data_IF_161919412689
#
_entry.id   IF_161919412689
#
_cell.length_a   1.000
_cell.length_b   1.000
_cell.length_c   1.000
_cell.angle_alpha   90.00
_cell.angle_beta   90.00
_cell.angle_gamma   90.00
#
_symmetry.space_group_name_H-M   'P 1'
#
loop_
_entity.id
_entity.type
_entity.pdbx_description
1 polymer ?
#
# COMPACT_ATOMS: atom_id res chain seq x y z
N UNK A 1 26.01 6.44 -12.80
CA UNK A 1 25.43 6.61 -11.60
C UNK A 1 24.90 5.33 -11.38
N UNK A 2 25.04 4.29 -10.41
CA UNK A 2 24.77 2.38 -10.33
C UNK A 2 23.33 3.09 -9.94
N UNK A 3 22.82 2.54 -10.27
CA UNK A 3 21.10 2.35 -9.95
C UNK A 3 21.04 1.10 -9.04
N UNK A 4 20.99 1.10 -7.94
CA UNK A 4 20.72 0.00 -6.56
C UNK A 4 19.36 -0.26 -6.33
N UNK A 5 18.87 -1.60 -7.07
CA UNK A 5 17.81 -2.21 -6.78
C UNK A 5 18.16 -3.02 -5.60
N UNK A 6 17.24 -2.43 -4.57
CA UNK A 6 16.79 -2.94 -3.18
C UNK A 6 15.42 -3.98 -3.06
N UNK A 7 16.06 -4.51 -2.09
CA UNK A 7 14.79 -4.91 -1.34
C UNK A 7 13.32 -3.93 -1.37
N UNK A 8 13.60 -2.93 -0.91
CA UNK A 8 12.40 -1.47 -1.37
C UNK A 8 12.16 -1.45 -2.62
N UNK A 9 12.32 -1.29 -3.55
CA UNK A 9 12.34 -1.12 -5.18
C UNK A 9 11.57 -2.28 -5.62
N UNK A 10 12.22 -3.73 -5.31
CA UNK A 10 11.42 -4.65 -5.29
C UNK A 10 9.84 -4.86 -5.26
N UNK A 11 9.35 -4.23 -3.54
CA UNK A 11 8.02 -4.59 -2.93
C UNK A 11 7.76 -3.25 -3.89
N UNK A 12 8.11 -2.24 -4.08
CA UNK A 12 7.35 -1.39 -5.12
C UNK A 12 6.66 -1.77 -6.52
N UNK A 13 7.83 -2.34 -7.09
CA UNK A 13 7.53 -2.65 -8.53
C UNK A 13 6.49 -3.89 -8.15
N UNK A 14 6.21 -5.00 -7.35
CA UNK A 14 5.10 -5.99 -7.40
C UNK A 14 4.20 -5.31 -6.69
N UNK A 15 4.42 -4.09 -5.88
CA UNK A 15 2.73 -3.23 -5.45
C UNK A 15 2.27 -2.63 -6.53
N UNK A 16 2.90 -1.79 -7.74
CA UNK A 16 2.53 -1.36 -8.76
C UNK A 16 1.92 -2.49 -9.51
N UNK A 17 2.17 -3.75 -9.58
CA UNK A 17 2.11 -4.48 -10.58
C UNK A 17 0.59 -5.29 -10.26
N UNK A 18 0.52 -4.96 -8.52
CA UNK A 18 -1.03 -5.64 -8.28
C UNK A 18 -1.53 -4.57 -7.90
N UNK A 19 -1.59 -3.28 -8.03
CA UNK A 19 -2.26 -2.05 -8.16
C UNK A 19 -2.72 -2.21 -9.32
N UNK A 20 -2.16 -2.56 -10.70
CA UNK A 20 -2.19 -2.77 -11.87
C UNK A 20 -3.31 -3.65 -12.19
N UNK A 21 -3.32 -4.87 -11.33
CA UNK A 21 -3.87 -6.31 -11.55
C UNK A 21 -5.38 -5.98 -10.75
N UNK A 22 -5.02 -5.46 -9.61
CA UNK A 22 -6.38 -4.98 -8.87
C UNK A 22 -7.85 -4.15 -9.68
N UNK A 23 -6.79 -3.42 -10.23
CA UNK A 23 -7.86 -2.11 -10.90
C UNK A 23 -8.54 -2.85 -12.62
N UNK A 24 -7.75 -3.51 -13.07
CA UNK A 24 -7.73 -3.88 -14.37
C UNK A 24 -8.65 -5.62 -14.56
N UNK A 25 -8.34 -6.58 -13.52
CA UNK A 25 -9.05 -8.04 -13.50
C UNK A 25 -9.43 -8.72 -12.21
N UNK A 26 -10.11 -7.27 -11.09
CA UNK A 26 -11.35 -7.44 -9.99
C UNK A 26 -12.14 -6.92 -10.36
N UNK A 27 -13.07 -7.52 -9.44
CA UNK A 27 -14.40 -6.55 -9.86
C UNK A 27 -14.58 -5.20 -8.46
N UNK A 28 -12.98 -5.27 -7.66
CA UNK A 28 -12.56 -4.13 -6.88
C UNK A 28 -13.12 -4.39 -5.51
N UNK A 29 -13.90 -3.61 -4.71
CA UNK A 29 -13.55 -3.48 -3.33
C UNK A 29 -15.57 -4.10 -3.44
N UNK A 30 -15.53 -4.77 -1.85
CA UNK A 30 -16.51 -5.74 -1.65
C UNK A 30 -17.30 -5.19 -0.54
N UNK A 31 -18.27 -5.18 0.09
CA UNK A 31 -18.66 -4.81 1.63
C UNK A 31 -19.69 -5.93 1.45
N UNK A 32 -20.17 -6.29 3.12
CA UNK A 32 -21.12 -7.52 3.37
C UNK A 32 -22.30 -6.43 3.65
N UNK A 33 -23.90 -6.53 3.01
CA UNK A 33 -25.24 -6.40 3.30
C UNK A 33 -25.55 -7.79 4.32
N UNK A 34 -25.35 -7.69 5.46
CA UNK A 34 -26.28 -8.68 6.18
C UNK A 34 -24.83 -9.85 5.63
N UNK A 35 -25.84 -10.91 5.71
CA UNK A 35 -24.94 -12.30 5.06
C UNK A 35 -24.13 -12.08 3.75
N UNK A 36 -25.01 -11.22 2.73
CA UNK A 36 -24.62 -11.26 1.33
C UNK A 36 -23.48 -10.29 1.15
N UNK A 37 -22.26 -11.31 0.39
CA UNK A 37 -21.39 -9.97 -0.25
C UNK A 37 -21.69 -9.46 -1.33
N UNK A 38 -21.23 -7.85 -1.54
CA UNK A 38 -22.14 -7.51 -3.14
C UNK A 38 -20.38 -6.74 -3.31
N UNK A 39 -20.10 -6.35 -4.22
CA UNK A 39 -19.39 -5.28 -5.00
C UNK A 39 -20.06 -3.86 -4.82
N UNK A 40 -18.75 -2.67 -4.63
CA UNK A 40 -19.30 -1.56 -5.11
C UNK A 40 -19.62 -1.21 -5.62
N UNK A 41 -19.14 -1.29 -7.07
CA UNK A 41 -19.22 -1.15 -8.49
C UNK A 41 -20.79 -1.46 -8.85
N UNK A 42 -21.75 -2.57 -8.06
CA UNK A 42 -22.72 -2.55 -8.29
C UNK A 42 -23.91 -1.63 -7.86
N UNK A 43 -23.67 -0.77 -6.71
CA UNK A 43 -24.38 0.33 -6.50
C UNK A 43 -24.32 1.08 -7.48
N UNK A 44 -26.00 1.95 -7.64
CA UNK A 44 -26.42 2.80 -8.77
C UNK A 44 -25.89 4.61 -8.24
N UNK A 45 -26.38 4.27 -6.55
CA UNK A 45 -25.50 5.85 -6.18
C UNK A 45 -24.24 6.20 -6.30
N UNK A 46 -24.27 7.00 -7.22
CA UNK A 46 -22.71 7.82 -7.97
C UNK A 46 -21.70 8.61 -6.63
N UNK A 47 -21.51 7.67 -5.45
CA UNK A 47 -20.68 7.56 -4.50
C UNK A 47 -19.10 7.71 -4.08
N UNK A 48 -19.21 6.37 -4.37
CA UNK A 48 -17.73 6.08 -4.10
C UNK A 48 -16.71 5.07 -5.17
N UNK A 49 -16.19 5.58 -6.18
CA UNK A 49 -15.45 4.10 -6.67
C UNK A 49 -14.07 4.06 -5.37
N UNK A 50 -13.98 3.29 -4.46
CA UNK A 50 -13.39 3.19 -3.41
C UNK A 50 -12.29 2.39 -4.63
N UNK A 51 -12.06 1.95 -5.53
CA UNK A 51 -10.79 1.58 -6.47
C UNK A 51 -9.93 2.83 -6.94
N UNK A 52 -10.78 4.24 -6.56
CA UNK A 52 -10.14 5.46 -6.64
C UNK A 52 -8.88 4.72 -5.71
N UNK A 53 -8.97 4.69 -4.00
CA UNK A 53 -7.92 4.46 -3.30
C UNK A 53 -6.51 3.65 -4.03
N UNK A 54 -6.66 2.51 -4.32
CA UNK A 54 -6.19 1.10 -5.57
C UNK A 54 -5.37 2.48 -6.25
N UNK A 55 -5.98 2.64 -7.06
CA UNK A 55 -5.67 3.88 -8.38
C UNK A 55 -4.31 4.92 -7.62
N UNK A 56 -4.82 5.67 -6.79
CA UNK A 56 -3.94 6.73 -6.17
C UNK A 56 -2.66 5.62 -5.15
N UNK A 57 -2.74 4.43 -5.03
CA UNK A 57 -1.92 4.05 -4.27
C UNK A 57 -0.71 3.31 -5.33
N UNK A 58 -1.32 3.21 -6.45
CA UNK A 58 -0.69 2.99 -7.66
C UNK A 58 0.74 4.16 -7.74
N UNK A 59 -0.32 5.22 -8.07
CA UNK A 59 0.10 6.38 -8.81
C UNK A 59 1.80 6.74 -7.77
N UNK A 60 0.93 6.83 -6.39
CA UNK A 60 2.03 7.17 -5.28
C UNK A 60 3.15 6.17 -5.21
N UNK A 61 2.95 5.02 -5.43
CA UNK A 61 3.63 4.03 -5.50
C UNK A 61 4.73 4.21 -6.71
N UNK A 62 4.21 4.44 -7.32
CA UNK A 62 5.26 5.12 -8.72
C UNK A 62 6.12 6.01 -9.12
N UNK A 63 5.11 7.05 -8.16
CA UNK A 63 6.41 8.22 -7.90
C UNK A 63 7.58 7.98 -6.66
N UNK A 64 7.49 7.66 -5.61
CA UNK A 64 7.93 6.78 -4.68
C UNK A 64 9.15 5.63 -5.07
N UNK A 65 8.79 4.90 -6.20
CA UNK A 65 9.39 4.17 -6.77
C UNK A 65 10.50 4.88 -7.89
N UNK A 66 10.21 5.89 -8.66
CA UNK A 66 11.29 6.51 -8.74
C UNK A 66 12.10 7.20 -8.27
N UNK A 67 12.08 8.08 -6.94
CA UNK A 67 12.32 8.78 -5.89
C UNK A 67 13.21 7.73 -5.31
N UNK A 68 12.96 6.72 -5.23
CA UNK A 68 13.61 5.65 -4.66
C UNK A 68 14.94 5.08 -5.38
N UNK A 69 15.41 4.96 -6.69
CA UNK A 69 16.04 4.78 -7.27
C UNK A 69 16.98 5.93 -7.41
N UNK A 70 16.57 7.13 -7.18
CA UNK A 70 17.50 8.14 -7.11
C UNK A 70 17.79 8.67 -5.43
N UNK A 71 17.35 8.06 -4.61
CA UNK A 71 17.42 8.38 -2.95
C UNK A 71 18.62 7.49 -2.71
N UNK A 72 19.56 8.43 -1.83
CA UNK A 72 20.91 7.75 -0.67
C UNK A 72 20.25 7.57 -0.06
N UNK A 73 19.13 8.25 1.04
CA UNK A 73 18.51 8.28 2.26
C UNK A 73 16.89 7.55 2.12
N UNK A 74 16.87 6.06 1.37
CA UNK A 74 15.73 5.00 1.29
C UNK A 74 14.96 5.61 2.39
N UNK A 75 15.46 5.48 3.41
CA UNK A 75 14.79 5.40 4.79
C UNK A 75 13.28 6.78 4.91
N UNK A 76 13.79 7.81 4.54
CA UNK A 76 12.92 8.75 4.63
C UNK A 76 12.67 8.61 3.25
N UNK A 77 12.28 8.45 2.06
CA UNK A 77 11.50 7.86 1.17
C UNK A 77 10.31 7.09 1.09
N UNK A 78 10.83 6.04 2.09
CA UNK A 78 9.74 5.22 2.73
C UNK A 78 8.57 5.61 3.60
N UNK A 79 9.39 6.87 4.67
CA UNK A 79 8.87 6.83 5.63
C UNK A 79 7.68 8.10 4.91
N UNK A 80 7.88 8.87 4.07
CA UNK A 80 6.94 9.77 3.24
C UNK A 80 5.88 8.56 2.42
N UNK A 81 6.62 8.47 1.67
CA UNK A 81 5.47 6.75 1.16
C UNK A 81 4.69 6.50 2.13
N UNK A 82 5.17 5.89 3.35
CA UNK A 82 4.09 4.72 3.84
C UNK A 82 3.31 6.23 4.66
N UNK A 83 3.59 7.33 4.76
CA UNK A 83 2.72 8.39 5.47
C UNK A 83 1.47 8.51 4.43
N UNK A 84 1.41 8.93 3.08
CA UNK A 84 1.03 8.90 2.00
C UNK A 84 0.32 7.70 1.87
N UNK A 85 0.58 6.63 2.05
CA UNK A 85 -0.38 4.86 1.67
C UNK A 85 -1.56 5.24 2.75
N UNK A 86 -1.48 5.26 3.99
CA UNK A 86 -1.87 4.98 4.95
C UNK A 86 -3.23 6.72 5.20
N UNK A 87 -2.72 7.40 4.37
CA UNK A 87 -3.64 8.62 4.17
C UNK A 87 -4.71 8.12 2.90
N UNK A 88 -4.47 7.42 2.37
CA UNK A 88 -5.17 6.73 1.38
C UNK A 88 -6.65 5.64 1.72
N UNK A 89 -6.18 5.33 3.12
CA UNK A 89 -7.10 4.62 3.66
C UNK A 89 -8.65 5.34 4.26
N UNK A 90 -9.03 6.26 4.13
CA UNK A 90 -9.78 7.10 4.74
C UNK A 90 -10.47 7.28 3.13
N UNK A 91 -10.06 6.74 2.06
CA UNK A 91 -10.78 7.26 0.93
C UNK A 91 -11.63 6.23 0.11
N UNK A 92 -11.77 5.15 0.80
CA UNK A 92 -12.32 3.81 0.77
C UNK A 92 -13.34 4.18 1.46
N UNK A 93 -14.92 4.50 1.23
CA UNK A 93 -16.22 4.87 2.12
C UNK A 93 -16.73 3.92 2.42
N UNK A 94 -17.08 2.55 1.59
CA UNK A 94 -18.33 1.55 1.36
C UNK A 94 -17.60 0.12 1.58
N UNK A 95 -16.39 0.24 1.05
CA UNK A 95 -15.65 -1.21 0.60
C UNK A 95 -14.88 -1.45 1.85
N UNK A 96 -14.82 -2.85 2.31
CA UNK A 96 -14.60 -3.57 2.89
C UNK A 96 -13.23 -4.25 2.98
N UNK A 97 -12.07 -3.96 3.06
CA UNK A 97 -10.54 -4.89 3.05
C UNK A 97 -10.48 -6.17 3.10
N UNK A 98 -10.80 -6.34 4.99
CA UNK A 98 -11.35 -7.52 4.92
C UNK A 98 -12.28 -8.49 4.47
N UNK A 99 -13.49 -8.27 4.28
CA UNK A 99 -14.44 -9.10 3.59
C UNK A 99 -14.72 -8.96 2.67
N UNK A 100 -13.70 -8.08 1.34
CA UNK A 100 -13.30 -8.06 -0.02
C UNK A 100 -11.85 -9.66 -0.29
N UNK A 101 -11.10 -9.40 0.65
CA UNK A 101 -10.01 -10.62 0.52
C UNK A 101 -10.49 -11.88 0.80
N UNK A 102 -11.46 -12.07 1.77
CA UNK A 102 -12.14 -13.25 2.92
C UNK A 102 -12.90 -13.70 1.04
N UNK A 103 -13.83 -13.00 0.42
CA UNK A 103 -14.47 -13.46 -0.43
C UNK A 103 -13.69 -13.61 -1.86
N UNK A 104 -12.32 -13.48 -1.59
CA UNK A 104 -10.97 -14.17 -2.89
C UNK A 104 -10.86 -13.34 -3.69
N UNK A 105 -10.61 -12.03 -3.46
CA UNK A 105 -9.79 -10.95 -3.66
C UNK A 105 -8.27 -10.64 -3.47
N UNK A 106 -7.49 -11.50 -3.49
CA UNK A 106 -5.97 -12.48 -3.33
C UNK A 106 -4.99 -11.45 -3.68
N UNK A 107 -5.65 -10.23 -4.54
CA UNK A 107 -4.74 -9.57 -5.14
C UNK A 107 -4.73 -8.13 -4.19
N UNK A 108 -5.58 -7.90 -3.11
CA UNK A 108 -5.78 -7.13 -2.39
C UNK A 108 -5.08 -7.85 -1.43
N UNK A 109 -5.09 -8.75 -0.69
CA UNK A 109 -4.78 -9.64 0.36
C UNK A 109 -2.80 -9.42 0.52
N UNK A 110 -2.38 -10.07 -1.34
CA UNK A 110 -1.10 -8.87 -1.36
C UNK A 110 -0.37 -7.77 -1.57
N UNK A 111 -1.32 -7.02 -2.05
CA UNK A 111 -1.05 -5.34 -1.64
C UNK A 111 -1.08 -5.05 -0.21
N UNK A 112 -1.62 -5.74 1.01
CA UNK A 112 -2.11 -4.88 2.05
C UNK A 112 -0.32 -6.24 3.15
N UNK A 113 -0.45 -7.22 2.67
CA UNK A 113 1.11 -7.38 3.09
C UNK A 113 2.21 -6.95 2.69
N UNK A 114 2.33 -6.69 1.20
CA UNK A 114 3.18 -5.61 1.18
C UNK A 114 3.68 -4.40 1.76
N UNK A 115 2.65 -3.58 2.34
CA UNK A 115 2.69 -2.49 2.83
C UNK A 115 2.64 -2.63 4.60
N UNK A 116 2.58 -4.06 5.08
CA UNK A 116 2.52 -4.47 6.03
C UNK A 116 4.09 -4.47 6.40
N UNK A 117 4.51 -5.57 5.56
CA UNK A 117 6.11 -5.74 5.57
C UNK A 117 6.65 -4.50 5.38
N UNK A 118 6.93 -3.45 4.41
CA UNK A 118 7.31 -2.35 4.31
C UNK A 118 7.01 -1.15 5.72
N UNK A 119 5.99 -1.30 6.58
CA UNK A 119 5.63 -0.24 7.85
C UNK A 119 6.59 -1.46 8.68
N UNK A 120 6.57 -2.73 8.80
CA UNK A 120 7.23 -3.17 9.98
C UNK A 120 9.05 -3.25 9.72
N UNK A 121 9.70 -3.11 8.37
CA UNK A 121 10.83 -2.72 8.09
C UNK A 121 10.95 -1.27 8.33
N UNK A 122 10.16 -0.27 8.47
CA UNK A 122 10.44 0.95 8.86
C UNK A 122 10.39 0.70 10.25
N UNK A 123 9.75 0.08 11.27
CA UNK A 123 9.69 0.46 12.08
C UNK A 123 11.31 -0.40 13.19
N UNK A 124 11.27 -1.46 12.37
CA UNK A 124 13.01 -1.84 12.40
C UNK A 124 13.80 -1.33 12.02
N UNK A 125 14.31 -0.19 11.38
CA UNK A 125 14.94 0.82 10.90
C UNK A 125 15.01 2.12 12.38
N UNK A 126 13.34 2.62 12.61
CA UNK A 126 13.51 3.29 13.25
C UNK A 126 13.99 2.65 15.39
N UNK A 127 13.96 1.60 15.22
CA UNK A 127 13.99 1.15 16.53
C UNK A 127 15.50 0.74 16.60
N UNK A 128 16.72 0.14 15.83
CA UNK A 128 17.82 0.33 15.78
C UNK A 128 18.70 1.82 15.60
N UNK A 129 17.97 2.74 14.98
CA UNK A 129 18.11 4.03 15.49
C UNK A 129 18.14 4.41 16.92
N UNK A 130 17.33 4.23 17.35
CA UNK A 130 16.77 4.96 18.78
C UNK A 130 17.79 4.03 19.65
N UNK A 131 17.45 2.57 19.53
CA UNK A 131 18.67 2.17 20.38
C UNK A 131 20.54 2.68 20.30
N UNK A 132 20.36 3.16 18.86
CA UNK A 132 22.12 3.45 19.00
C UNK A 132 22.53 4.60 19.38
N UNK A 133 21.10 5.55 19.38
CA UNK A 133 21.45 7.03 20.15
C UNK A 133 21.59 6.77 21.40
N UNK A 134 20.64 6.15 22.19
CA UNK A 134 20.64 5.89 23.54
C UNK A 134 22.00 5.42 24.06
N UNK A 135 22.71 4.47 23.33
CA UNK A 135 23.90 4.10 23.47
C UNK A 135 24.95 4.86 23.26
N UNK A 136 25.17 6.15 23.22
CA UNK A 136 25.96 6.71 23.14
C UNK A 136 26.80 6.95 24.19
N UNK A 137 27.84 7.06 24.60
CA UNK A 137 28.51 7.84 25.77
C UNK A 137 28.58 9.23 25.64
N UNK A 138 27.67 9.98 26.68
CA UNK A 138 27.55 11.47 26.62
C UNK A 138 29.02 11.49 26.67
#
# INVERSE_FOLDING_TARGET
>A
MKIHFTLLEFSYSVLIGCCVIFIKFTDGFGFMQGDDFNYVKQLQSSGSDDDASVYCLGLITTFFFLISLFSKRKYRVLSFYLLFAYFLLPIIQMGEIDSTIINGNYVLLIIVIIILLLTLYFWGIIFLKIKKYLNQPT
#
